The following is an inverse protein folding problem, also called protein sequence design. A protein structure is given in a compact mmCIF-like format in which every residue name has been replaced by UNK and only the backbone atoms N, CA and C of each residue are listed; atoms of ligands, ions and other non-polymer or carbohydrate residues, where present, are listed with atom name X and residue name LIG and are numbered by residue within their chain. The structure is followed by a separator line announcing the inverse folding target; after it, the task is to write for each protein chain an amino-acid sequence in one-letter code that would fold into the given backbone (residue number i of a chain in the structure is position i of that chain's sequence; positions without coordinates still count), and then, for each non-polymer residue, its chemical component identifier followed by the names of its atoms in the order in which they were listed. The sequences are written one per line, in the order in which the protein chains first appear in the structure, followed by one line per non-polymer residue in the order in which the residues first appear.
data_IF_432035847502
#
_entry.id   IF_432035847502
#
_cell.length_a   1.000
_cell.length_b   1.000
_cell.length_c   1.000
_cell.angle_alpha   90.00
_cell.angle_beta   90.00
_cell.angle_gamma   90.00
#
_symmetry.space_group_name_H-M   'P 1'
#
loop_
_entity.id
_entity.type
_entity.pdbx_description
1 polymer ?
#
# COMPACT_ATOMS: atom_id res chain seq x y z
N UNK A 1 18.45 15.64 10.27
CA UNK A 1 17.89 15.76 8.90
C UNK A 1 16.59 15.83 8.88
N UNK A 2 16.02 16.89 8.40
CA UNK A 2 14.77 17.55 8.67
C UNK A 2 13.62 16.69 7.97
N UNK A 3 12.91 16.56 9.27
CA UNK A 3 11.41 15.89 8.49
C UNK A 3 10.88 16.53 7.24
N UNK A 4 10.53 16.59 6.05
CA UNK A 4 10.17 16.76 5.12
C UNK A 4 9.13 15.76 4.11
N UNK A 5 8.14 15.59 4.17
CA UNK A 5 7.01 15.83 3.29
C UNK A 5 5.93 15.21 4.61
N UNK A 6 4.81 15.99 4.54
CA UNK A 6 3.48 15.91 5.40
C UNK A 6 2.87 14.91 4.89
N UNK A 7 2.50 13.95 5.79
CA UNK A 7 1.63 12.32 5.49
C UNK A 7 -0.15 13.07 4.95
N UNK A 8 -0.03 12.26 3.61
CA UNK A 8 -1.43 12.25 3.08
C UNK A 8 -1.55 10.95 3.06
N UNK A 9 -2.88 10.29 3.88
CA UNK A 9 -3.28 8.75 3.94
C UNK A 9 -2.88 7.47 3.32
N UNK A 10 -3.61 6.16 3.36
CA UNK A 10 -4.49 5.64 3.93
C UNK A 10 -4.09 4.12 4.57
N UNK A 11 -5.05 3.29 5.26
CA UNK A 11 -4.67 1.79 5.26
C UNK A 11 -5.82 1.29 4.81
N UNK A 12 -5.01 -0.31 4.90
CA UNK A 12 -6.14 -1.32 3.90
C UNK A 12 -6.48 -2.28 5.33
N UNK A 13 -7.79 -2.52 5.47
CA UNK A 13 -8.15 -3.09 6.19
C UNK A 13 -8.56 -2.33 7.52
N UNK A 14 -10.02 -2.82 8.39
CA UNK A 14 -10.31 -2.46 9.71
C UNK A 14 -11.26 -1.39 9.18
N UNK A 15 -12.59 -1.56 9.44
CA UNK A 15 -14.08 -0.69 9.57
C UNK A 15 -15.47 -0.79 9.78
N UNK A 16 -16.10 -1.68 10.56
CA UNK A 16 -17.34 -2.01 11.56
C UNK A 16 -17.73 -2.16 12.80
N UNK A 17 -18.23 -1.21 13.19
CA UNK A 17 -19.53 -1.50 13.98
C UNK A 17 -20.14 -0.31 14.37
N UNK A 18 -21.61 -0.29 13.98
CA UNK A 18 -22.62 -1.02 14.27
C UNK A 18 -23.85 -1.21 13.35
N UNK A 19 -24.59 -2.08 13.25
CA UNK A 19 -26.18 -2.19 12.84
C UNK A 19 -26.52 -3.39 13.00
N UNK A 20 -27.65 -3.41 13.64
CA UNK A 20 -28.81 -4.68 13.86
C UNK A 20 -30.10 -4.32 12.67
N UNK A 21 -29.57 -4.82 11.53
CA UNK A 21 -30.61 -5.33 10.46
C UNK A 21 -29.83 -5.59 9.09
N UNK A 22 -30.05 -6.28 8.29
CA UNK A 22 -29.68 -7.06 7.53
C UNK A 22 -30.14 -6.01 6.37
N UNK A 23 -29.20 -5.24 5.95
CA UNK A 23 -28.99 -4.20 4.54
C UNK A 23 -29.33 -5.58 3.63
N UNK A 24 -30.50 -5.60 3.38
CA UNK A 24 -30.76 -6.03 1.61
C UNK A 24 -30.44 -5.17 0.68
N UNK A 25 -29.45 -5.29 0.03
CA UNK A 25 -29.48 -4.58 -0.98
C UNK A 25 -30.69 -4.58 -2.25
N UNK A 26 -31.73 -3.43 -1.94
CA UNK A 26 -33.10 -3.25 -2.74
C UNK A 26 -32.69 -3.48 -4.38
N UNK A 27 -31.98 -3.40 -4.86
CA UNK A 27 -31.33 -3.75 -6.84
C UNK A 27 -30.45 -5.26 -6.69
N UNK A 28 -31.16 -6.08 -6.70
CA UNK A 28 -29.99 -7.05 -6.53
C UNK A 28 -29.54 -7.54 -7.95
N UNK A 29 -30.22 -7.17 -9.33
CA UNK A 29 -30.23 -7.30 -10.22
C UNK A 29 -28.47 -6.51 -10.95
N UNK A 30 -27.72 -5.37 -10.01
CA UNK A 30 -27.13 -4.65 -10.55
C UNK A 30 -25.70 -4.72 -9.37
N UNK A 31 -26.08 -5.68 -8.79
CA UNK A 31 -24.64 -6.32 -7.85
C UNK A 31 -23.65 -7.54 -8.73
N UNK A 32 -22.85 -6.62 -9.68
CA UNK A 32 -22.02 -7.35 -10.24
C UNK A 32 -21.31 -7.79 -9.14
N UNK A 33 -21.06 -8.74 -8.72
CA UNK A 33 -19.96 -9.39 -7.72
C UNK A 33 -18.50 -9.51 -7.79
N UNK A 34 -18.33 -8.41 -7.33
CA UNK A 34 -17.27 -8.25 -7.06
C UNK A 34 -16.16 -9.43 -6.59
N UNK A 35 -15.00 -9.88 -6.56
CA UNK A 35 -13.93 -11.06 -6.11
C UNK A 35 -13.86 -10.53 -4.64
N UNK A 36 -14.73 -11.37 -3.25
CA UNK A 36 -14.94 -11.45 -2.25
C UNK A 36 -13.67 -10.53 -1.72
N UNK A 37 -13.15 -10.28 -1.24
CA UNK A 37 -12.20 -9.26 -0.18
C UNK A 37 -12.99 -9.71 1.51
N UNK A 38 -11.98 -9.76 1.90
CA UNK A 38 -12.19 -10.30 3.91
C UNK A 38 -12.55 -9.68 4.59
N UNK A 39 -13.77 -9.99 4.63
CA UNK A 39 -14.43 -9.28 5.64
C UNK A 39 -14.04 -9.61 7.34
N UNK A 40 -14.08 -8.86 8.09
CA UNK A 40 -13.57 -9.02 9.67
C UNK A 40 -14.98 -8.17 10.75
N UNK A 41 -15.19 -8.92 11.91
CA UNK A 41 -15.81 -8.42 12.78
C UNK A 41 -15.44 -7.13 13.55
N UNK A 42 -15.05 -6.24 14.09
CA UNK A 42 -14.46 -5.30 15.01
C UNK A 42 -15.13 -5.56 16.63
N UNK A 43 -15.46 -6.07 16.95
CA UNK A 43 -16.02 -6.84 18.09
C UNK A 43 -15.61 -8.11 18.80
N UNK A 44 -14.92 -8.76 17.76
CA UNK A 44 -14.05 -9.86 17.59
C UNK A 44 -13.30 -10.07 18.36
N UNK A 45 -12.93 -10.85 19.55
CA UNK A 45 -11.36 -10.94 20.29
C UNK A 45 -10.32 -11.57 19.72
N UNK A 46 -10.56 -12.09 17.95
CA UNK A 46 -9.43 -12.24 17.44
C UNK A 46 -9.29 -10.96 16.55
N UNK A 47 -10.02 -9.88 16.47
CA UNK A 47 -9.92 -9.13 15.43
C UNK A 47 -8.29 -9.22 14.88
N UNK A 48 -6.96 -8.90 15.60
CA UNK A 48 -6.03 -8.61 14.73
C UNK A 48 -5.63 -10.09 14.34
N UNK A 49 -6.17 -11.08 14.21
CA UNK A 49 -5.65 -12.33 13.55
C UNK A 49 -6.48 -12.35 12.40
N UNK A 50 -7.99 -12.22 12.16
CA UNK A 50 -8.46 -12.02 11.34
C UNK A 50 -8.46 -11.15 10.04
N UNK A 51 -7.51 -9.81 10.74
CA UNK A 51 -7.18 -8.90 9.43
C UNK A 51 -5.91 -9.68 9.04
N UNK A 52 -4.68 -9.79 9.84
CA UNK A 52 -3.59 -10.20 9.30
C UNK A 52 -4.01 -11.14 8.30
N UNK A 53 -4.68 -12.28 8.44
CA UNK A 53 -5.24 -13.34 7.36
C UNK A 53 -5.87 -12.36 6.17
N UNK A 54 -7.21 -11.36 6.58
CA UNK A 54 -7.46 -11.29 5.51
C UNK A 54 -6.41 -10.04 4.63
N UNK A 55 -5.63 -9.51 5.10
CA UNK A 55 -4.94 -8.86 4.40
C UNK A 55 -3.72 -9.67 3.59
N UNK A 56 -3.45 -11.12 4.12
CA UNK A 56 -2.97 -11.79 3.53
C UNK A 56 -3.55 -12.32 2.38
N UNK A 57 -5.17 -12.18 2.28
CA UNK A 57 -5.82 -13.15 1.51
C UNK A 57 -5.72 -12.30 0.37
N UNK A 58 -6.47 -10.72 0.58
CA UNK A 58 -6.56 -9.83 -0.08
C UNK A 58 -5.04 -9.43 -1.12
N UNK A 59 -3.85 -9.15 0.10
CA UNK A 59 -2.56 -9.52 -1.15
C UNK A 59 -2.63 -10.01 -2.32
N UNK A 60 -3.33 -11.11 -2.08
CA UNK A 60 -3.21 -12.73 -3.52
C UNK A 60 -4.57 -12.15 -4.29
N UNK A 61 -5.23 -11.50 -4.26
CA UNK A 61 -6.02 -10.72 -5.37
C UNK A 61 -5.42 -9.69 -5.39
N UNK A 62 -4.86 -8.33 -4.45
CA UNK A 62 -4.39 -7.48 -5.46
C UNK A 62 -3.16 -7.50 -6.26
N UNK A 63 -2.42 -8.51 -6.30
CA UNK A 63 -1.21 -9.35 -7.11
C UNK A 63 -1.84 -9.05 -8.51
N UNK A 64 -2.85 -9.20 -9.05
CA UNK A 64 -3.47 -9.13 -10.22
C UNK A 64 -4.29 -7.47 -11.12
N UNK A 65 -4.65 -7.22 -9.35
CA UNK A 65 -5.38 -5.69 -9.47
C UNK A 65 -6.76 -5.92 -9.54
N UNK A 66 -7.75 -5.08 -9.54
CA UNK A 66 -9.11 -4.88 -9.39
C UNK A 66 -9.70 -3.95 -10.54
N UNK A 67 -9.44 -4.42 -12.11
CA UNK A 67 -9.54 -3.24 -12.57
C UNK A 67 -11.09 -3.30 -13.07
N UNK A 68 -12.12 -3.74 -12.37
CA UNK A 68 -13.20 -3.00 -12.53
C UNK A 68 -13.36 -1.81 -11.42
N UNK A 69 -12.98 -1.93 -10.43
CA UNK A 69 -12.62 -0.55 -9.36
C UNK A 69 -11.45 0.13 -9.63
N UNK A 70 -10.56 0.11 -11.35
CA UNK A 70 -9.77 0.66 -11.13
C UNK A 70 -8.59 0.67 -10.19
N UNK A 71 -8.25 -0.53 -9.81
CA UNK A 71 -7.39 -1.20 -8.61
C UNK A 71 -6.20 -1.64 -9.98
N UNK A 72 -5.25 -0.88 -9.46
CA UNK A 72 -4.17 -1.37 -10.55
C UNK A 72 -3.39 -2.70 -9.81
N UNK A 73 -2.29 -3.39 -10.14
CA UNK A 73 -1.57 -4.62 -10.06
C UNK A 73 -0.34 -4.30 -8.85
N UNK A 74 -0.34 -4.78 -7.61
CA UNK A 74 0.91 -4.73 -6.51
C UNK A 74 1.98 -4.93 -7.40
N UNK A 75 2.29 -5.98 -8.26
CA UNK A 75 2.84 -7.00 -9.10
C UNK A 75 3.07 -7.33 -10.31
N UNK A 76 3.38 -6.27 -11.02
CA UNK A 76 4.33 -5.13 -10.94
C UNK A 76 3.67 -3.74 -10.84
N UNK A 77 3.24 -3.26 -10.14
CA UNK A 77 3.16 -1.82 -9.43
C UNK A 77 4.07 -0.89 -10.17
N UNK A 78 2.92 0.09 -10.78
CA UNK A 78 3.58 0.77 -11.69
C UNK A 78 3.89 2.36 -11.37
N UNK A 79 5.10 2.96 -11.24
CA UNK A 79 5.21 4.16 -10.53
C UNK A 79 5.75 4.95 -12.18
N UNK A 80 4.98 6.04 -12.71
CA UNK A 80 5.41 6.72 -14.00
C UNK A 80 6.46 7.21 -13.84
N UNK A 81 7.18 8.17 -12.08
CA UNK A 81 7.86 9.02 -11.83
C UNK A 81 8.41 9.06 -10.43
N UNK A 82 9.61 9.00 -10.49
CA UNK A 82 10.41 9.29 -8.83
C UNK A 82 11.43 10.46 -9.10
N UNK A 83 11.38 11.39 -8.21
CA UNK A 83 12.74 12.00 -8.45
C UNK A 83 13.17 11.90 -6.94
N UNK A 84 14.43 12.00 -6.67
CA UNK A 84 15.38 11.47 -5.47
C UNK A 84 15.93 12.86 -5.85
N UNK A 85 16.00 13.69 -4.60
CA UNK A 85 17.45 14.64 -4.04
C UNK A 85 18.15 14.27 -2.95
N UNK A 86 19.59 14.39 -3.24
CA UNK A 86 20.68 14.27 -2.05
C UNK A 86 21.97 15.19 -2.24
N UNK A 87 21.62 16.05 -0.93
CA UNK A 87 22.79 17.26 -1.12
C UNK A 87 22.54 18.21 -2.34
N UNK A 88 21.43 18.52 -2.95
CA UNK A 88 21.05 19.28 -3.78
C UNK A 88 21.35 18.88 -5.42
N UNK A 89 21.26 17.68 -5.38
CA UNK A 89 21.53 16.86 -6.69
C UNK A 89 20.55 15.93 -6.98
N UNK A 90 19.99 16.09 -8.15
CA UNK A 90 18.83 15.74 -8.56
C UNK A 90 18.96 14.13 -9.13
N UNK A 91 17.87 13.26 -9.12
CA UNK A 91 18.27 11.61 -10.04
C UNK A 91 16.56 11.45 -10.23
N UNK A 92 16.36 11.44 -11.52
CA UNK A 92 14.78 11.13 -11.72
C UNK A 92 15.03 9.65 -12.55
N UNK A 93 14.08 9.01 -11.94
CA UNK A 93 13.75 7.26 -12.17
C UNK A 93 12.19 7.78 -13.04
N UNK A 94 12.22 7.04 -14.46
CA UNK A 94 10.84 7.08 -15.00
C UNK A 94 10.55 5.76 -15.40
N UNK A 95 9.15 5.41 -15.52
CA UNK A 95 8.70 4.39 -16.42
C UNK A 95 8.95 3.16 -14.62
N UNK A 96 9.05 3.45 -14.01
CA UNK A 96 9.34 2.51 -12.42
C UNK A 96 8.09 1.03 -13.12
N UNK A 97 8.91 -0.32 -12.59
CA UNK A 97 7.75 -0.94 -12.10
C UNK A 97 8.16 -1.67 -11.14
N UNK A 98 7.64 -1.60 -10.18
CA UNK A 98 7.81 -2.25 -8.48
C UNK A 98 7.25 -4.15 -8.31
N UNK A 99 8.16 -4.44 -8.21
CA UNK A 99 8.05 -6.07 -8.05
C UNK A 99 7.86 -7.14 -6.50
N UNK A 100 7.41 -7.39 -6.17
CA UNK A 100 7.43 -8.60 -5.13
C UNK A 100 6.16 -8.26 -4.46
N UNK A 101 5.49 -6.97 -4.34
CA UNK A 101 4.10 -6.59 -3.19
C UNK A 101 2.78 -7.86 -3.77
N UNK A 102 3.12 -8.52 -4.29
CA UNK A 102 2.16 -9.83 -4.07
C UNK A 102 2.97 -10.98 -3.43
N UNK A 103 4.07 -10.82 -2.86
CA UNK A 103 4.96 -11.90 -1.98
C UNK A 103 5.02 -11.39 -0.50
N UNK A 104 4.50 -10.31 -0.17
CA UNK A 104 4.41 -9.47 1.26
C UNK A 104 4.04 -10.49 1.85
N UNK A 105 4.40 -10.70 3.04
CA UNK A 105 4.12 -11.58 4.20
C UNK A 105 3.74 -10.58 5.79
N UNK A 106 2.22 -10.73 5.77
CA UNK A 106 2.36 -9.69 7.36
C UNK A 106 3.21 -10.69 8.32
N UNK A 107 3.43 -9.78 8.95
CA UNK A 107 4.09 -10.77 10.68
C UNK A 107 3.81 -10.55 11.40
N UNK A 108 3.23 -8.70 11.87
CA UNK A 108 2.36 -8.37 13.27
C UNK A 108 1.14 -7.68 12.61
N UNK A 109 0.31 -7.63 13.04
CA UNK A 109 -0.86 -7.01 13.15
C UNK A 109 -1.39 -6.52 14.16
N UNK A 110 -1.91 -4.98 14.32
CA UNK A 110 -2.09 -4.47 15.59
C UNK A 110 -3.58 -3.55 15.07
N UNK A 111 -4.64 -3.59 15.73
CA UNK A 111 -5.55 -2.48 15.89
C UNK A 111 -6.04 -1.60 16.97
N UNK A 112 -6.59 -0.49 17.00
CA UNK A 112 -7.05 -0.01 18.29
C UNK A 112 -8.02 0.72 17.81
N UNK A 113 -9.16 0.56 18.06
CA UNK A 113 -10.70 0.54 17.01
C UNK A 113 -10.99 2.31 17.50
N UNK A 114 -11.19 3.21 16.25
CA UNK A 114 -11.29 3.96 16.76
C UNK A 114 -9.95 5.09 16.88
N UNK A 115 -8.46 4.48 16.77
CA UNK A 115 -7.35 5.21 17.00
C UNK A 115 -6.56 4.55 15.61
N UNK A 116 -6.53 3.38 15.18
CA UNK A 116 -6.07 3.45 13.90
C UNK A 116 -5.60 2.20 13.93
N UNK A 117 -4.64 1.65 12.77
CA UNK A 117 -3.70 -0.06 12.54
C UNK A 117 -2.39 0.44 12.45
N UNK A 118 -1.71 -1.02 12.43
CA UNK A 118 -0.47 -1.20 12.66
C UNK A 118 0.04 -2.45 12.17
N UNK A 119 0.43 -2.97 11.07
CA UNK A 119 0.84 -3.72 10.98
C UNK A 119 2.64 -3.83 10.03
N UNK A 120 3.35 -4.99 10.50
CA UNK A 120 4.85 -5.49 9.59
C UNK A 120 4.44 -5.83 8.14
N UNK A 121 5.01 -5.56 7.51
CA UNK A 121 5.44 -6.63 6.68
C UNK A 121 7.13 -6.71 5.96
N UNK A 122 6.77 -8.25 5.79
CA UNK A 122 8.54 -8.85 4.73
C UNK A 122 7.91 -9.18 3.67
N UNK A 123 9.01 -8.49 2.86
CA UNK A 123 9.09 -8.81 0.77
C UNK A 123 10.46 -9.95 0.70
N UNK A 124 10.17 -10.65 0.82
CA UNK A 124 11.17 -11.58 0.49
C UNK A 124 12.04 -10.91 -0.43
N UNK A 125 11.47 -10.74 -1.98
CA UNK A 125 11.91 -10.17 -2.85
C UNK A 125 12.03 -9.41 -3.41
N UNK A 126 12.52 -8.48 -3.06
CA UNK A 126 11.81 -6.84 -3.58
C UNK A 126 12.69 -6.31 -4.67
N UNK A 127 12.17 -5.46 -5.49
CA UNK A 127 12.39 -5.33 -7.24
C UNK A 127 12.38 -3.99 -7.72
N UNK A 128 13.17 -3.02 -8.20
CA UNK A 128 12.40 -1.40 -8.36
C UNK A 128 13.11 -1.63 -9.96
N UNK A 129 12.60 -1.75 -11.16
CA UNK A 129 12.84 -1.58 -12.58
C UNK A 129 13.11 -0.51 -13.00
N UNK A 130 13.58 0.66 -13.65
CA UNK A 130 13.21 1.74 -13.64
C UNK A 130 14.04 2.15 -15.21
N UNK A 131 13.52 3.08 -15.67
CA UNK A 131 14.47 3.98 -16.51
C UNK A 131 15.82 5.10 -15.76
N UNK A 132 16.72 5.55 -15.90
CA UNK A 132 17.24 6.80 -14.78
C UNK A 132 17.50 7.72 -15.83
N UNK A 133 17.36 8.93 -15.23
CA UNK A 133 18.46 10.15 -15.79
C UNK A 133 18.93 11.05 -14.33
N UNK A 134 20.23 10.87 -14.86
CA UNK A 134 20.89 11.49 -13.59
C UNK A 134 22.01 12.70 -14.34
N UNK A 135 21.75 13.95 -13.49
CA UNK A 135 23.02 15.00 -13.80
C UNK A 135 24.12 14.21 -13.27
N UNK A 136 25.33 15.57 -13.62
CA UNK A 136 26.76 15.01 -12.91
C UNK A 136 26.53 15.21 -11.67
N UNK A 137 28.10 14.59 -10.92
CA UNK A 137 28.01 14.70 -9.63
C UNK A 137 27.66 13.78 -8.92
N UNK A 138 25.87 13.07 -9.08
CA UNK A 138 25.86 12.24 -8.35
C UNK A 138 26.60 11.48 -7.86
N UNK A 139 26.94 10.63 -8.94
CA UNK A 139 28.03 9.42 -8.96
C UNK A 139 29.43 10.14 -8.96
N UNK A 140 29.65 11.41 -9.18
CA UNK A 140 31.08 11.18 -9.07
C UNK A 140 31.10 12.15 -10.87
N UNK A 141 30.37 11.76 -12.20
CA UNK A 141 30.43 11.59 -13.59
C UNK A 141 30.10 12.64 -14.12
N UNK A 142 30.83 13.62 -14.55
CA UNK A 142 30.49 14.80 -15.54
C UNK A 142 29.61 14.85 -16.56
N UNK A 143 29.51 13.89 -16.93
CA UNK A 143 28.13 13.93 -18.17
C UNK A 143 26.89 13.62 -17.69
N UNK A 144 26.12 13.88 -18.40
CA UNK A 144 24.42 13.30 -17.85
C UNK A 144 24.38 12.13 -18.30
N UNK A 145 24.14 11.01 -17.49
CA UNK A 145 23.77 9.75 -17.51
C UNK A 145 22.31 9.10 -17.90
N UNK A 146 22.24 8.17 -18.48
CA UNK A 146 20.98 7.52 -18.97
C UNK A 146 21.03 6.12 -18.95
N UNK A 147 19.99 5.26 -18.37
CA UNK A 147 20.13 3.62 -19.19
C UNK A 147 18.95 3.30 -18.06
N UNK A 148 18.93 1.97 -17.71
CA UNK A 148 17.96 0.89 -17.10
C UNK A 148 19.25 1.21 -15.47
N UNK A 149 18.04 0.72 -14.55
CA UNK A 149 18.40 1.34 -13.26
C UNK A 149 17.72 -0.13 -12.44
N UNK A 150 18.21 -1.33 -11.89
CA UNK A 150 17.50 -2.20 -11.30
C UNK A 150 18.22 -1.90 -9.85
N UNK A 151 17.10 -1.73 -9.00
CA UNK A 151 17.11 -2.30 -7.81
C UNK A 151 16.92 -3.14 -7.04
N UNK A 152 17.08 -3.75 -6.26
CA UNK A 152 16.97 -5.01 -5.17
C UNK A 152 17.40 -4.91 -4.12
N UNK A 153 16.10 -5.49 -3.46
CA UNK A 153 16.40 -6.15 -1.68
C UNK A 153 15.89 -7.26 -1.10
N UNK A 154 16.51 -7.72 -0.46
CA UNK A 154 16.17 -9.48 0.24
C UNK A 154 15.59 -8.54 1.51
N UNK A 155 14.36 -9.57 1.98
CA UNK A 155 13.91 -9.42 3.04
C UNK A 155 13.58 -8.22 3.89
N UNK A 156 13.10 -7.37 2.50
CA UNK A 156 12.29 -5.79 3.17
C UNK A 156 11.34 -6.00 4.31
N UNK A 157 11.52 -4.63 5.38
CA UNK A 157 10.93 -4.48 6.13
C UNK A 157 10.70 -3.70 6.76
N UNK A 158 8.77 -2.94 6.46
CA UNK A 158 8.52 -2.42 6.96
C UNK A 158 7.31 -2.34 7.99
N UNK A 159 7.67 -1.06 8.67
CA UNK A 159 6.39 -1.22 9.51
C UNK A 159 5.31 -0.21 9.09
N UNK A 160 3.95 -0.34 8.93
CA UNK A 160 3.03 0.80 8.59
C UNK A 160 2.25 1.13 9.74
N UNK A 161 2.18 2.66 9.84
CA UNK A 161 0.90 2.83 11.15
C UNK A 161 -0.04 3.74 10.51
N UNK A 162 -1.26 3.70 10.64
CA UNK A 162 -2.60 4.51 9.72
C UNK A 162 -3.20 4.91 11.13
N UNK A 163 -3.53 6.09 11.22
CA UNK A 163 -5.04 6.71 12.10
C UNK A 163 -6.19 6.43 11.53
N UNK A 164 -6.85 6.23 12.05
CA UNK A 164 -8.33 6.71 11.81
C UNK A 164 -9.69 6.86 12.53
N UNK A 165 -10.28 8.33 12.35
CA UNK A 165 -11.53 8.34 13.03
C UNK A 165 -12.79 7.66 12.56
N UNK A 166 -13.64 7.72 13.63
CA UNK A 166 -14.65 7.59 13.47
C UNK A 166 -15.96 8.52 13.17
N UNK A 167 -16.74 8.42 12.10
CA UNK A 167 -17.63 9.62 11.89
C UNK A 167 -18.86 8.94 11.81
N UNK A 168 -19.92 10.05 11.69
CA UNK A 168 -21.22 9.73 11.06
C UNK A 168 -22.23 10.07 10.07
N UNK A 169 -22.35 9.20 9.11
CA UNK A 169 -23.12 9.70 7.95
C UNK A 169 -24.57 8.58 8.00
N UNK A 170 -25.64 9.46 7.31
CA UNK A 170 -27.10 8.73 7.27
C UNK A 170 -27.54 7.87 8.35
N UNK A 171 -27.07 8.26 9.76
CA UNK A 171 -27.12 7.75 10.77
C UNK A 171 -26.54 6.38 11.28
N UNK A 172 -25.33 6.23 10.18
CA UNK A 172 -24.46 4.92 10.11
C UNK A 172 -23.22 5.53 10.84
N UNK A 173 -22.21 4.50 11.51
CA UNK A 173 -20.83 4.93 11.96
C UNK A 173 -19.85 4.31 10.76
N UNK A 174 -18.77 4.98 10.65
CA UNK A 174 -17.33 4.85 9.60
C UNK A 174 -16.40 5.04 10.04
N UNK A 175 -15.68 4.36 9.33
CA UNK A 175 -13.85 4.92 9.66
C UNK A 175 -13.47 5.62 8.44
N UNK A 176 -13.11 6.82 9.02
CA UNK A 176 -12.32 7.72 7.62
C UNK A 176 -10.32 7.30 8.52
N UNK A 177 -9.76 7.14 7.39
CA UNK A 177 -8.49 7.21 7.71
C UNK A 177 -7.73 8.49 7.20
N UNK A 178 -6.95 8.84 8.33
CA UNK A 178 -6.70 9.99 8.52
C UNK A 178 -4.86 10.80 7.76
N UNK A 179 -4.53 10.26 8.53
CA UNK A 179 -2.78 9.86 8.56
C UNK A 179 -2.19 8.69 8.89
N UNK A 180 -1.20 8.43 7.18
CA UNK A 180 -0.37 7.30 7.12
C UNK A 180 1.04 7.23 7.37
N UNK A 181 1.60 6.36 7.98
CA UNK A 181 3.18 6.39 8.32
C UNK A 181 3.59 5.25 7.98
N UNK A 182 4.64 5.14 7.30
CA UNK A 182 5.44 4.22 6.85
C UNK A 182 6.99 3.78 7.50
N UNK A 183 7.38 3.04 8.17
CA UNK A 183 8.84 2.96 9.10
C UNK A 183 9.40 2.10 8.12
N UNK A 184 10.54 2.47 7.45
CA UNK A 184 11.57 1.04 6.91
C UNK A 184 12.20 0.37 7.88
N UNK A 185 12.15 -0.78 8.45
CA UNK A 185 13.20 -1.50 8.94
C UNK A 185 14.19 -1.81 8.68
N UNK A 186 14.97 -2.10 6.91
CA UNK A 186 15.38 -2.19 6.38
C UNK A 186 15.31 -3.46 5.36
N UNK A 187 16.81 -4.27 5.66
CA UNK A 187 16.84 -5.44 4.50
C UNK A 187 17.73 -6.19 4.42
N UNK A 188 17.89 -7.21 3.94
CA UNK A 188 19.11 -7.95 4.54
C UNK A 188 20.40 -8.02 3.27
N UNK A 189 20.17 -7.86 2.66
CA UNK A 189 21.07 -7.84 0.95
C UNK A 189 20.24 -6.66 0.25
N UNK A 190 21.30 -5.68 0.08
CA UNK A 190 20.64 -4.63 -0.97
C UNK A 190 21.73 -4.81 -2.35
N UNK A 191 21.17 -4.35 -3.39
CA UNK A 191 22.15 -4.21 -4.87
C UNK A 191 21.47 -3.40 -5.70
N UNK A 192 21.77 -2.49 -6.33
CA UNK A 192 21.44 -1.81 -7.37
C UNK A 192 22.36 -1.56 -8.42
N UNK A 193 22.14 -1.80 -9.64
CA UNK A 193 23.15 -1.82 -11.29
C UNK A 193 22.07 -0.85 -11.87
N UNK A 194 23.25 -0.43 -12.75
CA UNK A 194 22.81 1.32 -13.43
C UNK A 194 23.21 0.78 -14.56
N UNK A 195 22.85 0.67 -15.89
CA UNK A 195 23.52 0.05 -17.12
C UNK A 195 24.22 1.49 -17.60
N UNK A 196 25.35 1.54 -18.16
CA UNK A 196 26.28 2.95 -18.99
C UNK A 196 27.35 3.08 -17.87
N UNK A 197 27.03 2.92 -16.52
CA UNK A 197 27.76 3.62 -15.35
C UNK A 197 28.99 2.29 -14.90
N UNK A 198 29.42 1.57 -15.55
CA UNK A 198 30.39 0.62 -15.22
C UNK A 198 30.17 -0.12 -13.82
N UNK A 199 31.30 -0.81 -13.25
CA UNK A 199 31.32 -1.67 -12.27
C UNK A 199 31.82 -0.45 -11.16
N UNK A 200 31.22 0.56 -11.22
CA UNK A 200 31.80 1.83 -10.39
C UNK A 200 31.30 1.20 -8.77
N UNK A 201 32.22 1.34 -7.74
CA UNK A 201 32.07 1.46 -6.38
C UNK A 201 31.39 2.57 -5.75
N UNK A 202 30.39 2.96 -6.37
CA UNK A 202 29.56 4.02 -5.82
C UNK A 202 29.51 3.51 -4.15
N UNK A 203 30.00 4.29 -3.43
CA UNK A 203 29.28 4.00 -2.18
C UNK A 203 27.95 3.43 -1.99
N UNK A 204 27.91 2.35 -1.52
CA UNK A 204 26.45 1.48 -1.20
C UNK A 204 25.69 1.90 -0.06
N UNK A 205 26.01 2.68 1.03
CA UNK A 205 25.59 3.23 1.95
C UNK A 205 24.68 4.51 1.08
N UNK A 206 25.43 5.19 0.38
CA UNK A 206 24.62 6.43 -0.36
C UNK A 206 23.52 6.05 -0.98
N UNK A 207 23.62 4.61 -2.40
CA UNK A 207 22.23 4.81 -3.06
C UNK A 207 21.48 3.29 -2.11
N UNK A 208 21.72 3.03 -1.10
CA UNK A 208 20.97 2.18 0.09
C UNK A 208 19.84 3.17 0.55
N UNK A 209 20.55 4.36 0.92
CA UNK A 209 19.63 5.68 1.48
C UNK A 209 18.52 5.98 0.56
N UNK A 210 18.76 5.96 -0.89
CA UNK A 210 18.50 6.84 -1.87
C UNK A 210 17.12 5.41 -2.50
N UNK A 211 17.76 4.51 -2.49
CA UNK A 211 16.79 3.31 -2.67
C UNK A 211 15.62 3.08 -1.49
N UNK A 212 16.64 2.99 -0.03
CA UNK A 212 14.90 3.02 0.59
C UNK A 212 14.37 3.89 0.64
N UNK A 213 14.33 5.52 0.17
CA UNK A 213 13.55 6.48 -0.05
C UNK A 213 12.90 6.18 -1.43
N UNK A 214 13.09 5.92 -2.04
CA UNK A 214 12.52 5.24 -3.72
C UNK A 214 11.43 4.32 -2.86
N UNK A 215 11.89 3.34 -2.58
CA UNK A 215 11.17 2.23 -1.85
C UNK A 215 9.60 2.76 -0.90
N UNK A 216 10.34 3.53 0.02
CA UNK A 216 9.28 4.18 1.00
C UNK A 216 8.33 5.13 -0.15
N UNK A 217 8.73 6.14 -0.97
CA UNK A 217 7.65 7.08 -1.86
C UNK A 217 7.01 6.30 -2.71
N UNK A 218 7.76 4.91 -3.17
CA UNK A 218 6.70 3.83 -3.76
C UNK A 218 5.77 3.08 -3.25
N UNK A 219 5.73 2.27 -2.30
CA UNK A 219 4.93 2.01 -1.20
C UNK A 219 3.48 2.70 -0.57
N UNK A 220 4.29 4.32 -0.64
CA UNK A 220 3.15 5.15 -0.03
C UNK A 220 2.10 5.42 -0.96
N UNK A 221 2.90 5.79 -1.89
CA UNK A 221 1.81 6.03 -3.73
C UNK A 221 0.62 4.69 -3.75
N UNK A 222 1.84 3.27 -3.63
CA UNK A 222 0.94 2.14 -3.99
C UNK A 222 -0.46 2.04 -3.10
N UNK A 223 -0.15 2.39 -1.70
CA UNK A 223 -1.30 2.42 -0.28
C UNK A 223 -1.90 3.29 -0.80
N UNK A 224 -1.45 4.61 -0.90
CA UNK A 224 -2.80 5.64 -1.09
C UNK A 224 -3.23 5.33 -2.63
N UNK A 225 -2.97 5.14 -3.64
CA UNK A 225 -3.36 5.00 -5.13
C UNK A 225 -5.14 3.65 -4.60
N UNK A 226 -4.68 2.65 -3.99
CA UNK A 226 -5.24 1.84 -3.64
C UNK A 226 -6.71 1.79 -3.22
N UNK A 227 -6.26 3.29 -1.88
CA UNK A 227 -7.04 3.08 -0.99
C UNK A 227 -7.82 4.32 -0.93
N UNK A 228 -7.83 5.45 -2.14
CA UNK A 228 -8.10 6.27 -2.26
C UNK A 228 -9.15 5.77 -3.45
N UNK A 229 -8.66 4.49 -4.62
CA UNK A 229 -9.31 3.82 -5.32
C UNK A 229 -10.94 2.34 -4.29
N UNK A 230 -10.18 2.03 -3.16
CA UNK A 230 -11.03 1.36 -2.89
C UNK A 230 -11.93 1.80 -2.02
N UNK A 231 -11.74 3.23 -1.16
CA UNK A 231 -12.86 3.41 -0.14
C UNK A 231 -13.96 4.65 -0.75
N UNK A 232 -13.23 5.53 -2.31
CA UNK A 232 -13.97 6.21 -2.85
C UNK A 232 -15.32 5.64 -3.22
N UNK A 233 -14.59 4.03 -3.86
CA UNK A 233 -15.66 3.19 -4.60
C UNK A 233 -16.75 2.22 -3.97
N UNK A 234 -16.61 1.77 -2.88
CA UNK A 234 -17.07 0.96 -1.54
C UNK A 234 -17.87 1.40 -0.08
N UNK A 235 -19.44 1.28 -0.45
CA UNK A 235 -20.14 1.44 0.47
C UNK A 235 -19.56 0.96 1.69
N UNK A 236 -18.84 2.00 2.69
CA UNK A 236 -18.21 1.18 3.82
C UNK A 236 -19.14 -0.08 4.71
N UNK A 237 -20.16 -0.25 4.99
CA UNK A 237 -21.08 -0.85 5.47
C UNK A 237 -20.90 -2.88 4.89
N UNK A 238 -20.35 -2.73 3.95
CA UNK A 238 -19.98 -4.05 2.95
C UNK A 238 -18.85 -4.65 3.21
N UNK A 239 -17.46 -3.98 3.84
CA UNK A 239 -16.55 -4.71 4.13
C UNK A 239 -16.22 -5.32 5.66
N UNK A 240 -17.28 -5.25 6.37
CA UNK A 240 -17.34 -6.60 7.57
C UNK A 240 -18.48 -7.36 7.43
N UNK A 241 -18.13 -8.53 8.28
CA UNK A 241 -19.39 -9.28 8.14
C UNK A 241 -19.81 -9.16 9.92
N UNK A 242 -21.08 -9.52 10.21
CA UNK A 242 -21.77 -8.76 11.52
C UNK A 242 -20.92 -9.62 12.72
N UNK A 243 -21.02 -9.50 13.73
CA UNK A 243 -20.36 -9.36 15.18
C UNK A 243 -20.00 -11.06 15.48
N UNK A 244 -20.99 -11.34 14.93
CA UNK A 244 -21.42 -12.80 16.01
C UNK A 244 -20.61 -14.03 14.99
N UNK A 245 -19.91 -13.61 13.60
CA UNK A 245 -19.32 -14.63 12.84
C UNK A 245 -18.22 -14.58 12.79
N UNK A 246 -17.51 -15.71 12.94
CA UNK A 246 -16.19 -16.16 12.85
C UNK A 246 -15.74 -16.24 11.02
N UNK A 247 -15.07 -15.73 10.71
CA UNK A 247 -14.47 -15.04 9.52
C UNK A 247 -15.35 -15.11 8.04
N UNK A 248 -16.45 -14.81 7.52
CA UNK A 248 -17.15 -14.96 6.46
C UNK A 248 -16.32 -14.46 5.17
N UNK A 249 -16.42 -14.89 4.13
CA UNK A 249 -16.07 -14.01 2.88
C UNK A 249 -17.29 -13.10 2.48
N UNK A 250 -17.27 -12.12 2.29
CA UNK A 250 -18.01 -10.82 1.98
C UNK A 250 -18.34 -10.75 0.36
N UNK A 251 -19.34 -10.89 0.12
CA UNK A 251 -19.41 -10.43 -1.81
C UNK A 251 -19.74 -9.22 -1.43
N UNK A 252 -19.38 -8.10 -2.17
CA UNK A 252 -19.23 -6.59 -2.67
C UNK A 252 -20.29 -5.96 -3.68
N UNK A 253 -21.06 -5.20 -3.22
CA UNK A 253 -21.54 -4.46 -4.37
C UNK A 253 -20.89 -2.91 -4.82
N UNK A 254 -20.30 -2.81 -6.02
CA UNK A 254 -20.38 -0.94 -6.57
C UNK A 254 -21.55 -0.49 -6.02
N UNK A 255 -21.91 -0.22 -4.58
CA UNK A 255 -23.73 0.66 -5.00
C UNK A 255 -22.95 2.10 -5.35
N UNK A 256 -23.97 2.37 -6.59
CA UNK A 256 -23.54 3.88 -6.93
C UNK A 256 -23.52 5.21 -6.08
N UNK A 257 -23.16 6.27 -5.84
CA UNK A 257 -23.45 7.14 -4.72
C UNK A 257 -24.34 7.01 -4.32
N UNK A 258 -24.45 6.95 -2.72
CA UNK A 258 -25.29 6.69 -1.80
C UNK A 258 -26.14 8.13 -1.65
N UNK A 259 -27.19 8.08 -2.40
CA UNK A 259 -28.52 9.57 -1.69
C UNK A 259 -28.66 8.64 -0.61
N UNK A 260 -28.44 9.69 1.31
CA UNK A 260 -29.34 9.71 1.43
C UNK A 260 -30.79 10.10 1.27
#
# INVERSE_FOLDING_TARGET
MASFITAVILAAAVAVVWAPTAVRCADQDNCAILEPLWGCGVKSPQLNTCLATGTTFDIGILKHGIPKLGVPSIDPFSVPRLDLVDNGKTATLTSCKLYGGGSSVITNFTSVVGKGIGYSIVVPNFELQCSYSMMAGFLGATKQNTGKAVLTMKNYRSWFRHDAILYTKCGKEYLQWTTGTTTVLGGDKFRATFDGLGKQTVHQKRLRRVAIAAFESTQFKLVDTYLQTLFSNMPPHETYAPSNSSSKRVPYCVVGKPSC
#
